data_IF_246200660882
#
_entry.id   IF_246200660882
#
_cell.length_a   1.000
_cell.length_b   1.000
_cell.length_c   1.000
_cell.angle_alpha   90.00
_cell.angle_beta   90.00
_cell.angle_gamma   90.00
#
_symmetry.space_group_name_H-M   'P 1'
#
loop_
_entity.id
_entity.type
_entity.pdbx_description
1 polymer ?
#
# COMPACT_ATOMS: atom_id res chain seq x y z
N UNK A 1 43.84 51.24 67.10
CA UNK A 1 42.54 51.19 66.26
C UNK A 1 42.41 51.89 65.24
N UNK A 2 41.39 50.96 64.27
CA UNK A 2 41.33 51.77 63.28
C UNK A 2 42.14 52.10 61.94
N UNK A 3 42.22 51.05 60.73
CA UNK A 3 42.08 51.14 59.07
C UNK A 3 42.95 52.45 58.79
N UNK A 4 43.50 52.78 57.86
CA UNK A 4 44.13 53.42 56.58
C UNK A 4 43.97 52.31 55.47
N UNK A 5 42.85 53.42 54.47
CA UNK A 5 42.51 52.98 53.15
C UNK A 5 43.62 53.56 52.17
N UNK A 6 44.17 52.57 51.24
CA UNK A 6 44.79 52.75 49.86
C UNK A 6 44.58 51.68 48.87
N UNK A 7 43.98 52.73 48.08
CA UNK A 7 43.91 51.61 46.72
C UNK A 7 45.06 51.55 46.00
N UNK A 8 45.33 50.20 45.54
CA UNK A 8 46.43 49.71 44.63
C UNK A 8 45.55 48.72 43.65
N UNK A 9 45.49 49.00 42.36
CA UNK A 9 45.33 48.79 41.10
C UNK A 9 46.74 47.92 40.61
N UNK A 10 46.58 46.51 40.90
CA UNK A 10 48.09 46.02 39.83
C UNK A 10 47.27 44.79 38.90
N UNK A 11 47.51 44.93 37.52
CA UNK A 11 47.32 43.94 36.49
C UNK A 11 48.42 43.43 36.53
N UNK A 12 48.69 41.89 36.59
CA UNK A 12 49.42 40.59 36.07
C UNK A 12 48.97 39.64 34.98
N UNK A 13 49.30 39.60 34.17
CA UNK A 13 49.56 38.93 33.05
C UNK A 13 50.00 37.44 33.30
N UNK A 14 49.35 36.78 31.73
CA UNK A 14 49.70 35.18 31.31
C UNK A 14 49.39 34.30 32.57
N UNK A 15 48.66 32.87 31.88
CA UNK A 15 49.40 32.54 31.17
C UNK A 15 48.31 31.14 30.50
N UNK A 16 47.66 30.87 29.32
CA UNK A 16 47.77 29.65 29.03
C UNK A 16 47.06 28.61 29.11
N UNK A 17 46.03 28.02 29.15
CA UNK A 17 45.53 27.04 28.35
C UNK A 17 44.28 26.98 27.76
N UNK A 18 44.15 27.25 26.02
CA UNK A 18 43.52 27.20 24.94
C UNK A 18 43.67 24.97 25.44
N UNK A 19 42.37 24.88 25.86
CA UNK A 19 41.75 24.08 25.79
C UNK A 19 41.11 24.01 23.88
N UNK A 20 41.69 24.11 23.15
CA UNK A 20 41.36 23.02 21.95
C UNK A 20 40.64 22.25 22.10
N UNK A 21 39.40 22.10 22.31
CA UNK A 21 38.36 21.40 22.50
C UNK A 21 37.58 21.32 21.05
N UNK A 22 38.58 20.56 20.53
CA UNK A 22 38.28 20.14 18.93
C UNK A 22 37.13 18.87 18.95
N UNK A 23 35.76 19.60 19.70
CA UNK A 23 34.67 19.08 19.38
C UNK A 23 34.25 19.29 18.10
N UNK A 24 35.12 17.81 17.44
CA UNK A 24 34.99 17.25 16.38
C UNK A 24 33.42 17.06 16.25
N UNK A 25 32.55 18.24 15.35
CA UNK A 25 31.17 18.29 15.52
C UNK A 25 30.17 17.12 15.04
N UNK A 26 29.65 16.50 15.59
CA UNK A 26 29.32 14.95 15.35
C UNK A 26 28.64 15.07 14.28
N UNK A 27 29.19 14.12 13.10
CA UNK A 27 28.98 13.66 11.76
C UNK A 27 27.30 13.48 11.59
N UNK A 28 26.58 14.49 11.00
CA UNK A 28 25.21 14.61 10.39
C UNK A 28 24.84 12.98 10.49
N UNK A 29 23.14 12.66 10.02
CA UNK A 29 22.85 11.45 9.63
C UNK A 29 23.68 10.92 8.17
N UNK A 30 23.61 11.99 7.19
CA UNK A 30 24.11 11.97 5.93
C UNK A 30 25.18 12.16 5.66
N UNK A 31 26.60 12.48 6.84
CA UNK A 31 27.68 12.81 6.48
C UNK A 31 27.97 11.03 7.07
N UNK A 32 27.47 10.42 8.07
CA UNK A 32 27.75 8.37 8.24
C UNK A 32 27.35 8.19 7.22
N UNK A 33 26.11 8.58 6.46
CA UNK A 33 25.42 7.95 5.68
C UNK A 33 26.60 7.47 4.24
N UNK A 34 27.07 8.77 4.02
CA UNK A 34 27.57 9.16 2.63
C UNK A 34 28.91 8.38 2.63
N UNK A 35 29.71 8.67 3.69
CA UNK A 35 31.08 8.05 4.39
C UNK A 35 31.15 6.75 4.28
N UNK A 36 30.07 5.90 5.14
CA UNK A 36 29.88 4.57 4.79
C UNK A 36 29.46 3.94 3.31
N UNK A 37 28.57 4.22 2.63
CA UNK A 37 28.48 4.49 1.05
C UNK A 37 30.05 4.39 0.06
N UNK A 38 30.85 5.36 0.45
CA UNK A 38 32.18 5.99 -0.24
C UNK A 38 32.89 5.12 0.63
N UNK A 39 33.11 4.31 1.61
CA UNK A 39 34.10 3.07 2.07
C UNK A 39 33.64 1.71 1.72
N UNK A 40 32.47 1.84 1.02
CA UNK A 40 32.47 0.21 0.48
C UNK A 40 32.22 -0.08 -0.79
N UNK A 41 32.76 1.52 -1.44
CA UNK A 41 32.80 1.31 -2.99
C UNK A 41 34.65 1.72 -2.78
N UNK A 42 35.28 1.32 -3.05
CA UNK A 42 36.79 1.06 -3.15
C UNK A 42 37.44 2.56 -4.21
N UNK A 43 38.49 2.41 -3.74
CA UNK A 43 39.37 3.53 -4.38
C UNK A 43 39.44 3.29 -6.27
N UNK A 44 39.64 4.60 -7.07
CA UNK A 44 38.94 4.53 -8.36
C UNK A 44 37.93 4.26 -9.37
N UNK A 45 36.88 4.20 -8.34
CA UNK A 45 35.20 4.64 -8.85
C UNK A 45 35.40 6.48 -9.13
N UNK A 46 34.81 6.61 -10.39
CA UNK A 46 34.44 7.81 -10.85
C UNK A 46 32.66 7.94 -9.92
N UNK A 47 32.74 8.58 -9.21
CA UNK A 47 31.71 9.32 -8.63
C UNK A 47 30.50 10.84 -8.99
N UNK A 48 29.82 10.83 -9.54
CA UNK A 48 29.07 12.29 -9.79
C UNK A 48 28.18 12.38 -8.50
N UNK A 49 28.37 13.52 -8.13
CA UNK A 49 27.42 14.30 -6.93
C UNK A 49 26.90 15.57 -7.66
N UNK A 50 24.90 15.22 -6.78
CA UNK A 50 24.29 16.37 -6.66
C UNK A 50 24.02 16.45 -5.88
N UNK A 51 23.64 17.82 -5.92
CA UNK A 51 23.26 19.17 -4.78
C UNK A 51 22.33 19.59 -4.69
N UNK A 52 21.23 19.84 -3.82
CA UNK A 52 19.72 20.62 -3.61
C UNK A 52 20.57 21.94 -3.99
N UNK A 53 19.74 23.31 -3.92
CA UNK A 53 19.92 24.95 -4.12
C UNK A 53 20.47 24.90 -2.52
N UNK A 54 20.39 24.48 -1.19
CA UNK A 54 20.61 24.44 -0.17
C UNK A 54 22.15 23.94 0.04
N UNK A 55 22.67 23.23 -1.25
CA UNK A 55 23.81 22.38 -1.77
C UNK A 55 24.17 20.99 -0.53
N UNK A 56 22.78 20.43 -0.04
CA UNK A 56 22.51 19.23 0.54
C UNK A 56 22.75 18.48 -0.62
N UNK A 57 23.86 17.29 -0.60
CA UNK A 57 23.77 16.12 -1.71
C UNK A 57 22.13 15.16 -1.38
N UNK A 58 22.02 15.42 -2.63
CA UNK A 58 20.84 14.17 -3.04
C UNK A 58 20.35 13.13 -3.98
N UNK A 59 22.02 13.24 -4.07
CA UNK A 59 22.16 11.75 -5.16
C UNK A 59 23.88 11.94 -5.27
N UNK A 60 24.04 10.35 -5.24
CA UNK A 60 25.33 10.00 -5.84
C UNK A 60 25.10 8.64 -6.51
N UNK A 61 26.05 8.53 -8.03
CA UNK A 61 26.28 8.04 -8.57
C UNK A 61 27.98 7.48 -8.79
N UNK A 62 27.83 5.86 -8.50
CA UNK A 62 29.17 5.09 -8.51
C UNK A 62 29.43 4.37 -9.99
N UNK A 63 29.94 5.33 -10.89
CA UNK A 63 30.19 4.33 -11.93
C UNK A 63 31.39 3.43 -11.74
N UNK A 64 30.81 2.31 -12.70
CA UNK A 64 31.74 0.99 -12.37
C UNK A 64 32.12 1.20 -13.96
N UNK A 65 31.47 1.59 -15.05
CA UNK A 65 31.94 1.92 -16.02
C UNK A 65 31.32 2.79 -16.76
N UNK A 66 31.33 3.25 -18.38
CA UNK A 66 30.89 4.29 -19.25
C UNK A 66 29.27 4.12 -18.66
N UNK A 67 28.95 2.86 -18.74
CA UNK A 67 27.05 2.26 -18.96
C UNK A 67 26.99 1.54 -17.98
N UNK A 68 27.50 1.37 -17.20
CA UNK A 68 27.38 0.67 -15.79
C UNK A 68 27.56 1.62 -14.27
N UNK A 69 26.20 1.80 -13.44
CA UNK A 69 26.79 2.73 -12.67
C UNK A 69 25.72 2.21 -11.12
N UNK A 70 25.94 2.60 -10.19
CA UNK A 70 24.90 2.73 -8.90
C UNK A 70 24.36 4.10 -8.42
N UNK A 71 22.92 4.30 -8.94
CA UNK A 71 22.37 5.57 -7.94
C UNK A 71 22.14 5.37 -6.43
N UNK A 72 22.69 6.32 -6.24
CA UNK A 72 21.79 6.43 -4.41
C UNK A 72 21.17 7.71 -4.33
N UNK A 73 19.68 7.60 -3.82
CA UNK A 73 19.30 8.95 -3.60
C UNK A 73 18.96 9.48 -2.45
N UNK A 74 18.67 10.34 -2.06
CA UNK A 74 18.80 10.80 -0.46
C UNK A 74 17.49 11.51 -0.31
N UNK A 75 16.64 11.62 1.27
CA UNK A 75 15.85 13.16 1.12
C UNK A 75 16.69 14.39 1.51
N UNK A 76 15.96 15.12 2.21
CA UNK A 76 16.77 16.53 2.88
C UNK A 76 17.39 16.02 3.68
N UNK A 77 16.48 15.58 4.64
CA UNK A 77 16.72 14.83 5.94
C UNK A 77 18.69 14.06 6.62
N UNK A 78 18.48 13.55 4.69
CA UNK A 78 19.70 12.67 4.73
C UNK A 78 19.92 11.33 5.00
N UNK A 79 18.08 10.84 5.51
CA UNK A 79 18.28 9.28 4.68
C UNK A 79 18.02 8.82 3.58
N UNK A 80 18.19 7.45 3.35
CA UNK A 80 18.35 6.90 2.12
C UNK A 80 16.97 7.38 1.36
N UNK A 81 17.08 7.41 0.08
CA UNK A 81 15.55 7.08 -0.35
C UNK A 81 15.47 6.22 -1.39
N UNK A 82 16.64 5.88 -2.02
CA UNK A 82 16.44 5.04 -3.47
C UNK A 82 18.08 4.09 -3.40
N UNK A 83 17.86 3.12 -3.83
CA UNK A 83 18.97 2.63 -4.68
C UNK A 83 19.04 1.65 -5.53
N UNK A 84 19.77 2.30 -6.96
CA UNK A 84 19.07 1.28 -8.09
C UNK A 84 20.84 1.15 -9.15
N UNK A 85 20.71 0.11 -9.52
CA UNK A 85 21.86 0.07 -10.22
C UNK A 85 21.14 -0.26 -11.60
N UNK A 86 22.02 0.61 -12.97
CA UNK A 86 21.76 0.64 -14.02
C UNK A 86 22.87 0.39 -15.31
N UNK A 87 22.52 -0.41 -16.09
CA UNK A 87 23.34 -0.91 -17.02
C UNK A 87 22.57 -0.62 -18.50
N UNK A 88 23.21 0.18 -19.41
CA UNK A 88 23.09 0.70 -20.79
C UNK A 88 21.72 1.38 -20.73
N UNK A 89 21.82 2.15 -19.56
CA UNK A 89 20.51 3.30 -18.99
C UNK A 89 19.00 2.43 -18.99
N UNK A 90 19.60 1.26 -18.62
CA UNK A 90 18.04 0.58 -17.78
C UNK A 90 18.79 -0.01 -16.70
N UNK A 91 17.43 -0.13 -15.82
CA UNK A 91 17.22 -0.88 -14.38
C UNK A 91 17.94 -2.24 -14.42
N UNK A 92 18.98 -2.66 -13.67
CA UNK A 92 19.25 -4.46 -13.46
C UNK A 92 19.50 -4.89 -12.09
N UNK A 93 19.04 -5.21 -11.63
CA UNK A 93 19.31 -5.84 -10.93
C UNK A 93 18.44 -5.53 -9.69
N UNK A 94 18.44 -5.30 -8.13
CA UNK A 94 18.17 -5.14 -7.02
C UNK A 94 17.71 -3.82 -6.82
N UNK A 95 16.46 -3.13 -7.06
CA UNK A 95 16.29 -2.19 -6.44
C UNK A 95 15.21 -1.58 -5.18
N UNK A 96 15.97 -0.66 -4.19
CA UNK A 96 15.69 -0.22 -3.08
C UNK A 96 14.99 0.66 -3.08
N UNK A 97 13.86 1.24 -2.46
CA UNK A 97 13.18 2.39 -1.86
C UNK A 97 13.06 2.38 -0.22
N UNK A 98 13.42 3.53 0.33
CA UNK A 98 12.97 3.49 1.44
C UNK A 98 12.07 4.55 1.64
N UNK A 99 10.90 4.84 3.06
CA UNK A 99 10.72 5.46 4.03
C UNK A 99 11.88 6.42 4.60
N UNK A 100 11.35 7.73 4.75
CA UNK A 100 11.86 8.76 5.55
C UNK A 100 12.56 8.28 6.92
N UNK A 101 11.42 7.49 7.44
CA UNK A 101 12.08 6.91 8.74
C UNK A 101 13.08 5.69 8.29
N UNK A 102 13.60 5.48 7.48
CA UNK A 102 14.84 4.40 7.58
C UNK A 102 14.50 2.91 6.80
N UNK A 103 13.08 2.37 6.84
CA UNK A 103 12.35 1.16 6.84
C UNK A 103 12.43 1.34 5.08
N UNK A 104 12.25 -0.31 4.73
CA UNK A 104 12.18 -0.53 3.31
C UNK A 104 10.70 -0.16 3.07
N UNK A 105 10.68 0.77 1.79
CA UNK A 105 9.23 1.09 1.16
C UNK A 105 9.33 0.14 0.01
N UNK A 106 10.37 -0.29 -0.62
CA UNK A 106 10.27 -1.13 -2.04
C UNK A 106 11.27 -2.03 -1.68
N UNK A 107 11.34 -3.34 -2.03
CA UNK A 107 12.54 -4.05 -2.85
C UNK A 107 11.80 -4.87 -4.50
N UNK A 108 12.26 -4.72 -5.37
CA UNK A 108 12.49 -4.90 -6.72
C UNK A 108 13.17 -5.54 -7.29
N UNK A 109 13.61 -6.55 -8.57
CA UNK A 109 14.24 -6.95 -9.20
C UNK A 109 13.68 -6.77 -10.59
N UNK A 110 15.04 -6.11 -11.35
CA UNK A 110 15.24 -6.07 -13.13
C UNK A 110 15.88 -6.89 -13.67
N UNK A 111 15.56 -7.17 -14.89
CA UNK A 111 17.05 -7.72 -15.65
C UNK A 111 15.67 -6.68 -17.47
N UNK A 112 17.12 -6.08 -17.61
CA UNK A 112 17.02 -5.04 -18.90
C UNK A 112 16.08 -4.35 -18.78
N UNK A 113 15.93 -3.74 -17.73
CA UNK A 113 15.03 -2.95 -17.69
C UNK A 113 13.41 -3.54 -17.49
N UNK A 114 13.01 -4.81 -17.10
CA UNK A 114 11.75 -5.60 -16.85
C UNK A 114 11.80 -5.75 -15.54
N UNK A 115 10.79 -5.93 -14.83
CA UNK A 115 10.74 -6.57 -13.95
C UNK A 115 10.89 -7.62 -13.71
N UNK A 116 11.54 -8.66 -12.85
CA UNK A 116 12.05 -10.22 -12.45
C UNK A 116 11.36 -10.58 -10.74
N UNK A 117 11.23 -11.55 -10.50
CA UNK A 117 11.29 -12.02 -9.68
C UNK A 117 10.13 -11.71 -8.61
N UNK A 118 10.30 -11.32 -7.08
CA UNK A 118 9.37 -11.36 -6.38
C UNK A 118 9.58 -9.11 -6.05
N UNK A 119 8.46 -8.33 -6.38
CA UNK A 119 8.44 -7.23 -6.27
C UNK A 119 7.68 -7.00 -4.98
N UNK A 120 8.14 -6.34 -3.67
CA UNK A 120 7.51 -6.28 -2.41
C UNK A 120 7.51 -4.57 -2.02
N UNK A 121 6.41 -4.47 -1.75
CA UNK A 121 6.16 -3.11 -1.23
C UNK A 121 5.61 -3.19 0.19
N UNK A 122 6.29 -2.35 1.17
CA UNK A 122 5.95 -2.37 2.82
C UNK A 122 4.94 -1.36 3.41
N UNK A 123 4.55 -1.49 4.45
CA UNK A 123 3.63 -0.82 5.12
C UNK A 123 5.08 0.00 5.57
N UNK A 124 4.73 1.35 6.35
CA UNK A 124 5.25 2.00 7.49
C UNK A 124 5.82 1.52 8.50
N UNK A 125 4.98 -0.04 8.99
CA UNK A 125 5.16 -0.64 10.40
C UNK A 125 6.83 -1.66 9.56
N UNK A 126 6.76 -1.59 8.71
CA UNK A 126 7.81 -2.20 8.16
C UNK A 126 7.47 -3.87 7.55
N UNK A 127 6.21 -4.50 7.66
CA UNK A 127 5.35 -5.85 7.01
C UNK A 127 4.91 -5.31 5.96
N UNK A 128 4.90 -6.59 5.13
CA UNK A 128 4.50 -6.79 3.34
C UNK A 128 2.86 -5.74 3.50
N UNK A 129 2.78 -5.32 2.43
CA UNK A 129 2.00 -4.72 1.68
C UNK A 129 1.19 -5.05 0.83
N UNK A 130 2.08 -5.54 -0.05
CA UNK A 130 2.12 -6.23 -0.84
C UNK A 130 3.33 -7.11 -1.77
N UNK A 131 2.95 -7.81 -2.53
CA UNK A 131 3.92 -8.55 -2.89
C UNK A 131 3.40 -8.96 -4.60
N UNK A 132 3.81 -9.12 -5.75
CA UNK A 132 4.19 -9.03 -7.30
C UNK A 132 4.81 -10.45 -7.31
N UNK A 133 4.36 -11.00 -8.18
CA UNK A 133 5.79 -12.62 -8.57
C UNK A 133 5.44 -12.56 -10.61
N UNK A 134 5.91 -12.02 -10.43
CA UNK A 134 6.70 -11.89 -12.17
C UNK A 134 6.86 -13.25 -13.16
N UNK A 135 7.11 -14.46 -12.06
CA UNK A 135 6.94 -15.51 -12.84
C UNK A 135 5.54 -16.19 -12.42
N UNK A 136 4.85 -15.97 -11.85
CA UNK A 136 3.11 -16.56 -11.24
C UNK A 136 2.19 -15.59 -11.94
N UNK A 137 2.81 -14.34 -12.03
CA UNK A 137 1.78 -13.34 -12.41
C UNK A 137 0.73 -13.19 -11.18
N UNK A 138 0.90 -13.57 -9.93
CA UNK A 138 0.09 -13.31 -8.83
C UNK A 138 1.02 -12.01 -7.65
N UNK A 139 -0.40 -11.16 -7.81
CA UNK A 139 -0.26 -10.73 -6.10
C UNK A 139 -1.09 -10.77 -5.29
N UNK A 140 -0.25 -10.47 -4.31
CA UNK A 140 -0.92 -10.88 -2.84
C UNK A 140 -0.70 -9.81 -2.05
N UNK A 141 -2.20 -8.66 -1.52
CA UNK A 141 -2.16 -7.95 -0.45
C UNK A 141 -1.75 -8.34 1.11
N UNK A 142 -1.64 -7.57 1.87
CA UNK A 142 -1.80 -8.36 3.32
C UNK A 142 -1.96 -7.47 3.98
N UNK A 143 -2.54 -7.45 5.36
CA UNK A 143 -3.35 -6.54 6.11
C UNK A 143 -1.70 -6.09 7.08
N UNK A 144 -1.89 -4.98 8.06
CA UNK A 144 -1.02 -4.50 8.60
C UNK A 144 -0.38 -5.28 10.03
N UNK A 145 -0.79 -6.27 9.96
CA UNK A 145 -0.06 -7.84 10.70
C UNK A 145 -0.17 -8.70 10.23
N UNK A 146 0.66 -8.24 8.66
CA UNK A 146 1.57 -9.20 7.79
C UNK A 146 0.84 -10.72 7.42
N UNK A 147 -0.73 -10.67 7.46
CA UNK A 147 -0.93 -11.61 7.16
C UNK A 147 -1.73 -11.56 5.90
N UNK A 148 -2.04 -12.27 4.49
CA UNK A 148 -2.90 -11.74 3.36
C UNK A 148 -4.12 -11.50 3.60
N UNK A 149 -4.15 -10.27 2.88
CA UNK A 149 -5.76 -9.95 2.84
C UNK A 149 -6.46 -10.19 1.33
N UNK A 150 -5.73 -10.47 0.45
CA UNK A 150 -5.87 -10.68 -1.02
C UNK A 150 -4.63 -11.38 -1.86
N UNK A 151 -4.96 -12.29 -2.81
CA UNK A 151 -4.39 -13.24 -3.68
C UNK A 151 -4.84 -12.75 -4.42
N UNK A 152 -4.53 -12.06 -6.10
CA UNK A 152 -4.77 -12.09 -7.14
C UNK A 152 -4.14 -12.84 -8.49
N UNK A 153 -4.82 -13.41 -9.63
CA UNK A 153 -3.91 -14.14 -10.38
C UNK A 153 -4.61 -14.38 -11.99
N UNK A 154 -4.26 -14.56 -12.48
CA UNK A 154 -5.64 -15.08 -14.18
C UNK A 154 -6.19 -16.19 -13.77
N UNK A 155 -6.10 -17.10 -12.93
CA UNK A 155 -6.63 -18.59 -12.69
C UNK A 155 -7.39 -18.28 -11.46
N UNK A 156 -7.29 -17.42 -10.32
CA UNK A 156 -7.57 -17.75 -9.15
C UNK A 156 -7.71 -16.07 -8.12
N UNK A 157 -8.92 -16.03 -7.53
CA UNK A 157 -8.62 -14.54 -6.73
C UNK A 157 -9.08 -15.07 -5.21
N UNK A 158 -8.26 -14.72 -4.06
CA UNK A 158 -8.33 -15.43 -2.84
C UNK A 158 -8.53 -14.43 -1.80
N UNK A 159 -9.90 -14.30 -0.88
CA UNK A 159 -9.63 -13.04 0.02
C UNK A 159 -9.54 -13.92 1.49
N UNK A 160 -9.16 -13.31 2.68
CA UNK A 160 -8.25 -14.21 3.46
C UNK A 160 -8.90 -12.98 4.93
N UNK A 161 -9.73 -14.14 5.67
CA UNK A 161 -9.62 -13.39 7.15
C UNK A 161 -8.06 -12.96 7.74
N UNK A 162 -8.65 -12.29 8.74
CA UNK A 162 -6.86 -11.31 9.27
C UNK A 162 -5.99 -12.19 10.20
N UNK A 163 -6.65 -13.53 10.25
CA UNK A 163 -5.92 -15.01 10.94
C UNK A 163 -5.09 -15.80 9.74
N UNK A 164 -5.57 -15.37 8.48
CA UNK A 164 -5.03 -15.90 7.10
C UNK A 164 -5.46 -17.11 6.52
N UNK A 165 -6.61 -17.30 7.38
CA UNK A 165 -7.57 -18.44 6.62
C UNK A 165 -8.18 -17.80 5.43
N UNK A 166 -8.56 -18.79 4.90
CA UNK A 166 -9.60 -18.57 3.27
C UNK A 166 -10.92 -17.73 3.99
N UNK A 167 -11.44 -16.55 3.24
CA UNK A 167 -12.95 -16.18 3.30
C UNK A 167 -13.55 -16.75 2.03
N UNK A 168 -13.02 -16.47 1.08
CA UNK A 168 -13.58 -16.81 -0.03
C UNK A 168 -12.53 -16.87 -1.32
N UNK A 169 -12.67 -17.79 -2.13
CA UNK A 169 -12.11 -17.88 -3.42
C UNK A 169 -12.72 -18.43 -4.49
N UNK A 170 -12.29 -17.71 -5.76
CA UNK A 170 -12.53 -17.54 -7.19
C UNK A 170 -11.42 -18.35 -7.60
N UNK A 171 -12.18 -19.47 -8.64
CA UNK A 171 -11.20 -20.29 -9.80
C UNK A 171 -11.81 -20.07 -11.18
N UNK A 172 -11.36 -18.90 -11.78
CA UNK A 172 -11.44 -18.81 -13.21
C UNK A 172 -11.58 -19.92 -14.43
N UNK A 173 -12.64 -20.04 -14.95
CA UNK A 173 -12.99 -20.92 -16.15
C UNK A 173 -12.38 -20.24 -17.11
N UNK A 174 -11.40 -20.88 -18.41
CA UNK A 174 -10.88 -20.07 -19.44
C UNK A 174 -12.01 -20.42 -20.69
N UNK A 175 -11.41 -19.66 -21.73
CA UNK A 175 -12.77 -20.17 -23.16
C UNK A 175 -10.62 -21.01 -23.94
N UNK A 176 -11.71 -21.33 -25.44
CA UNK A 176 -10.74 -22.08 -25.85
C UNK A 176 -9.41 -21.22 -26.43
N UNK A 177 -9.22 -19.94 -26.18
CA UNK A 177 -8.47 -18.75 -26.65
C UNK A 177 -7.41 -18.38 -25.34
N UNK A 178 -7.93 -19.47 -24.28
CA UNK A 178 -7.10 -19.67 -22.97
C UNK A 178 -7.20 -17.95 -22.62
N UNK A 179 -8.36 -16.90 -22.41
CA UNK A 179 -8.72 -16.03 -21.86
C UNK A 179 -10.13 -16.44 -21.10
N UNK A 180 -9.65 -15.26 -19.89
CA UNK A 180 -10.64 -15.31 -19.12
C UNK A 180 -11.98 -15.37 -19.05
N UNK A 181 -12.73 -16.35 -19.01
CA UNK A 181 -14.50 -15.82 -18.32
C UNK A 181 -14.73 -15.39 -17.59
N UNK A 182 -15.87 -14.90 -17.69
CA UNK A 182 -16.48 -13.93 -16.12
C UNK A 182 -17.36 -15.20 -15.30
N UNK A 183 -16.82 -16.43 -15.71
CA UNK A 183 -17.55 -17.92 -15.02
C UNK A 183 -16.51 -18.44 -14.16
N UNK A 184 -16.63 -19.19 -13.04
CA UNK A 184 -16.09 -20.46 -12.40
C UNK A 184 -16.59 -20.93 -11.54
N UNK A 185 -15.68 -21.44 -10.41
CA UNK A 185 -15.74 -22.10 -9.34
C UNK A 185 -15.91 -20.88 -8.17
N UNK A 186 -16.61 -21.10 -6.70
CA UNK A 186 -16.69 -20.09 -5.55
C UNK A 186 -16.63 -21.30 -4.71
N UNK A 187 -15.86 -20.97 -3.53
CA UNK A 187 -15.86 -21.77 -2.27
C UNK A 187 -15.95 -20.42 -1.49
N UNK A 188 -16.43 -20.31 -0.19
CA UNK A 188 -16.61 -19.63 0.93
C UNK A 188 -16.66 -19.97 1.72
N UNK A 189 -15.75 -19.80 2.93
CA UNK A 189 -15.22 -19.99 4.16
C UNK A 189 -16.15 -19.46 5.79
N UNK A 190 -15.83 -19.74 6.67
CA UNK A 190 -16.08 -19.44 7.73
C UNK A 190 -14.66 -19.23 8.09
N UNK A 191 -14.60 -17.91 9.67
CA UNK A 191 -12.90 -17.85 9.78
C UNK A 191 -12.35 -18.92 10.59
N UNK A 192 -13.34 -19.62 10.78
CA UNK A 192 -12.40 -21.07 11.26
C UNK A 192 -11.90 -22.18 10.30
N UNK A 193 -11.89 -21.72 8.71
CA UNK A 193 -12.08 -23.04 7.91
C UNK A 193 -12.75 -23.34 7.52
N UNK A 194 -14.21 -23.58 7.47
CA UNK A 194 -15.24 -24.34 7.74
C UNK A 194 -15.83 -24.05 6.35
N UNK A 195 -15.43 -24.88 5.10
CA UNK A 195 -16.26 -23.88 4.08
C UNK A 195 -17.96 -24.33 4.38
N UNK A 196 -18.67 -23.28 4.56
CA UNK A 196 -19.90 -22.82 4.21
C UNK A 196 -20.76 -22.89 2.73
N UNK A 197 -19.98 -22.68 1.80
CA UNK A 197 -20.94 -22.92 0.20
C UNK A 197 -19.25 -23.06 -0.66
N UNK A 198 -19.99 -23.75 -1.75
CA UNK A 198 -19.20 -24.47 -2.94
C UNK A 198 -20.31 -24.43 -4.13
N UNK A 199 -19.59 -23.98 -5.01
CA UNK A 199 -20.61 -23.91 -6.53
C UNK A 199 -19.71 -23.34 -7.54
N UNK A 200 -20.75 -23.03 -8.70
CA UNK A 200 -20.24 -22.22 -9.90
C UNK A 200 -20.72 -20.86 -9.85
N UNK A 201 -20.28 -19.93 -10.40
CA UNK A 201 -20.54 -18.63 -10.74
C UNK A 201 -20.27 -18.72 -12.32
N UNK A 202 -21.42 -17.80 -12.97
CA UNK A 202 -21.48 -17.09 -14.32
C UNK A 202 -21.55 -15.95 -13.86
N UNK A 203 -21.42 -14.66 -14.44
CA UNK A 203 -21.39 -13.45 -14.00
C UNK A 203 -22.34 -13.07 -12.86
N UNK A 204 -23.80 -13.00 -13.39
CA UNK A 204 -24.59 -12.87 -12.29
C UNK A 204 -25.06 -13.23 -11.57
N UNK A 205 -24.73 -14.96 -11.59
CA UNK A 205 -26.06 -15.88 -11.29
C UNK A 205 -24.96 -16.88 -10.81
N UNK A 206 -24.97 -17.08 -9.20
CA UNK A 206 -24.64 -18.54 -8.43
C UNK A 206 -25.29 -19.77 -8.90
N UNK A 207 -24.29 -21.15 -9.06
CA UNK A 207 -25.17 -22.36 -8.85
C UNK A 207 -24.82 -23.24 -8.12
N UNK A 208 -25.45 -24.39 -7.71
CA UNK A 208 -25.19 -25.42 -6.63
C UNK A 208 -25.52 -26.62 -8.05
N UNK A 209 -24.54 -27.52 -7.97
CA UNK A 209 -24.64 -28.90 -8.78
C UNK A 209 -25.83 -28.72 -9.99
N UNK A 210 -24.46 -27.66 -10.70
CA UNK A 210 -25.45 -26.86 -12.23
C UNK A 210 -27.30 -26.43 -12.20
N UNK A 211 -27.49 -26.18 -10.97
CA UNK A 211 -28.90 -25.51 -10.93
C UNK A 211 -28.88 -24.39 -10.18
N UNK A 212 -29.45 -23.18 -10.96
CA UNK A 212 -29.23 -21.90 -9.84
C UNK A 212 -29.78 -21.87 -8.55
N UNK A 213 -28.85 -21.17 -7.82
CA UNK A 213 -28.48 -21.33 -6.56
C UNK A 213 -30.08 -21.04 -5.68
N UNK A 214 -30.72 -21.23 -5.02
CA UNK A 214 -31.56 -20.42 -3.75
C UNK A 214 -31.04 -21.30 -2.34
N UNK A 215 -31.27 -20.20 -1.68
CA UNK A 215 -31.23 -20.12 -0.34
C UNK A 215 -29.80 -18.97 0.43
N UNK A 216 -29.43 -19.37 1.75
CA UNK A 216 -28.54 -18.72 2.18
C UNK A 216 -27.30 -18.94 2.12
N UNK A 217 -26.23 -17.63 2.60
CA UNK A 217 -24.63 -17.97 2.21
C UNK A 217 -24.63 -17.23 3.78
N UNK A 218 -24.34 -17.82 4.45
CA UNK A 218 -23.97 -16.95 5.67
C UNK A 218 -22.61 -17.34 6.80
N UNK A 219 -21.81 -16.75 6.83
CA UNK A 219 -20.46 -17.07 6.94
C UNK A 219 -20.06 -16.21 8.49
N UNK A 220 -19.52 -16.80 9.54
CA UNK A 220 -19.07 -16.07 10.98
C UNK A 220 -17.74 -16.29 11.03
N UNK A 221 -17.17 -14.97 11.99
CA UNK A 221 -16.25 -15.18 12.79
C UNK A 221 -16.24 -15.60 14.07
N UNK A 222 -15.32 -15.57 14.13
CA UNK A 222 -14.60 -16.67 15.63
C UNK A 222 -15.46 -16.18 16.61
N UNK A 223 -15.81 -15.12 16.78
CA UNK A 223 -16.67 -14.69 17.56
C UNK A 223 -18.11 -14.37 17.54
N UNK A 224 -18.44 -15.66 16.72
CA UNK A 224 -19.88 -15.69 16.46
C UNK A 224 -20.72 -14.13 15.66
N UNK A 225 -19.89 -13.58 15.48
CA UNK A 225 -20.91 -12.31 14.86
C UNK A 225 -20.82 -12.96 12.73
N UNK A 226 -21.45 -12.59 12.07
CA UNK A 226 -21.84 -12.69 10.78
C UNK A 226 -20.73 -12.16 10.10
N UNK A 227 -19.93 -12.60 9.40
CA UNK A 227 -18.84 -11.95 8.23
C UNK A 227 -19.19 -11.86 6.70
N UNK A 228 -20.50 -12.29 6.76
CA UNK A 228 -20.97 -12.71 5.23
C UNK A 228 -22.70 -13.14 5.50
N UNK A 229 -23.12 -12.33 4.65
CA UNK A 229 -25.11 -12.59 4.71
C UNK A 229 -25.18 -12.34 3.20
N UNK A 230 -25.66 -13.23 2.70
CA UNK A 230 -26.04 -13.10 1.62
C UNK A 230 -27.45 -14.20 1.28
N UNK A 231 -28.74 -13.89 1.01
CA UNK A 231 -29.66 -14.58 0.45
C UNK A 231 -30.37 -14.53 -1.19
N UNK A 232 -30.11 -16.04 -1.73
CA UNK A 232 -30.22 -16.31 -3.28
C UNK A 232 -31.52 -16.49 -4.07
N UNK A 233 -31.78 -15.75 -4.63
CA UNK A 233 -33.19 -16.69 -5.30
C UNK A 233 -32.41 -16.62 -6.59
N UNK A 234 -33.08 -17.57 -7.38
CA UNK A 234 -32.40 -18.20 -8.96
C UNK A 234 -31.16 -17.42 -9.35
N UNK A 235 -30.59 -17.92 -8.29
CA UNK A 235 -28.59 -17.29 -8.44
C UNK A 235 -28.27 -16.29 -8.23
N UNK A 236 -29.70 -15.68 -7.52
CA UNK A 236 -28.78 -14.01 -7.65
C UNK A 236 -29.29 -13.25 -6.52
N UNK A 237 -28.78 -12.42 -5.49
CA UNK A 237 -29.53 -11.91 -4.58
C UNK A 237 -30.25 -11.28 -4.26
N UNK A 238 -30.98 -11.27 -3.33
CA UNK A 238 -32.53 -10.25 -3.04
C UNK A 238 -32.73 -10.36 -1.77
N UNK A 239 -33.17 -8.77 -1.35
CA UNK A 239 -32.96 -8.78 0.12
C UNK A 239 -31.99 -7.91 0.57
N UNK A 240 -31.22 -8.04 1.40
CA UNK A 240 -30.65 -7.40 2.52
C UNK A 240 -29.35 -8.22 2.14
N UNK A 241 -28.15 -8.28 1.75
CA UNK A 241 -26.60 -8.22 1.78
C UNK A 241 -25.61 -7.56 2.44
N UNK A 242 -24.53 -8.22 3.17
CA UNK A 242 -23.76 -7.58 3.27
C UNK A 242 -22.51 -8.53 3.68
N UNK A 243 -21.18 -7.35 3.47
CA UNK A 243 -19.62 -8.60 3.62
C UNK A 243 -18.62 -6.89 4.64
N UNK A 244 -18.52 -7.89 5.48
CA UNK A 244 -16.96 -7.71 6.13
C UNK A 244 -15.36 -8.51 5.44
N UNK A 245 -15.08 -6.97 5.80
CA UNK A 245 -13.10 -7.77 5.26
C UNK A 245 -12.69 -8.54 6.78
N UNK A 246 -11.71 -9.13 6.22
CA UNK A 246 -10.85 -10.10 6.78
C UNK A 246 -10.78 -9.30 7.97
N UNK A 247 -10.43 -8.37 8.51
CA UNK A 247 -10.19 -7.63 9.40
C UNK A 247 -11.53 -6.33 10.43
N UNK A 248 -12.54 -7.52 10.00
CA UNK A 248 -13.62 -7.16 10.54
C UNK A 248 -14.45 -5.58 10.24
N UNK A 249 -14.18 -5.18 9.42
CA UNK A 249 -14.39 -3.84 8.64
C UNK A 249 -15.31 -4.01 7.67
N UNK A 250 -16.64 -2.89 7.88
CA UNK A 250 -17.82 -3.45 6.86
C UNK A 250 -17.04 -3.45 5.58
N UNK A 251 -17.15 -4.65 4.77
CA UNK A 251 -16.65 -4.06 3.35
C UNK A 251 -17.45 -3.60 2.39
N UNK A 252 -18.99 -4.30 2.32
CA UNK A 252 -20.30 -3.43 1.50
C UNK A 252 -21.38 -3.98 2.29
N UNK A 253 -22.20 -3.29 2.20
CA UNK A 253 -23.80 -3.74 2.22
C UNK A 253 -24.92 -2.53 1.04
N UNK A 254 -25.92 -3.49 1.04
CA UNK A 254 -26.97 -3.59 0.64
C UNK A 254 -28.51 -3.83 0.30
N UNK A 255 -29.33 -3.52 -0.53
CA UNK A 255 -30.52 -4.13 -1.03
C UNK A 255 -30.70 -4.13 -2.16
N UNK A 256 -31.09 -5.78 -2.51
CA UNK A 256 -31.87 -6.10 -3.42
C UNK A 256 -33.30 -6.01 -3.42
N UNK A 257 -34.20 -5.51 -4.73
CA UNK A 257 -35.71 -6.18 -4.65
C UNK A 257 -35.78 -6.52 -6.35
N UNK A 258 -36.06 -7.63 -6.35
CA UNK A 258 -36.36 -8.30 -8.12
C UNK A 258 -35.30 -8.24 -8.98
N UNK A 259 -33.96 -8.12 -8.09
CA UNK A 259 -33.08 -8.24 -8.71
C UNK A 259 -32.44 -6.90 -9.22
N UNK A 260 -32.73 -5.87 -8.88
CA UNK A 260 -32.41 -4.53 -8.87
C UNK A 260 -32.26 -3.60 -7.48
N UNK A 261 -30.63 -3.51 -7.58
CA UNK A 261 -30.00 -2.09 -6.44
C UNK A 261 -31.23 -1.50 -6.09
N UNK A 262 -31.25 -1.62 -5.01
CA UNK A 262 -32.23 -0.51 -3.69
C UNK A 262 -31.66 0.55 -3.92
N UNK A 263 -30.30 0.34 -3.20
CA UNK A 263 -29.13 0.61 -2.46
C UNK A 263 -27.97 0.17 -2.03
N UNK A 264 -26.70 0.33 -2.56
CA UNK A 264 -25.59 -0.20 -1.80
C UNK A 264 -24.78 0.75 -1.24
N UNK A 265 -23.33 0.10 0.02
CA UNK A 265 -22.49 1.15 0.04
C UNK A 265 -21.30 0.11 0.02
N UNK A 266 -19.97 0.61 -0.34
CA UNK A 266 -18.61 -0.13 0.19
C UNK A 266 -17.62 0.87 0.66
N UNK A 267 -16.85 -0.06 1.21
CA UNK A 267 -15.97 0.80 1.86
C UNK A 267 -14.73 0.63 1.80
N UNK A 268 -14.03 1.48 2.29
CA UNK A 268 -12.48 1.34 2.65
C UNK A 268 -11.89 0.15 3.38
N UNK A 269 -10.66 0.29 3.64
CA UNK A 269 -10.39 -1.12 4.44
C UNK A 269 -9.75 -0.21 6.00
N UNK A 270 -10.12 1.23 6.00
CA UNK A 270 -10.15 2.28 7.09
C UNK A 270 -11.73 2.02 7.75
N UNK A 271 -12.49 1.97 6.91
CA UNK A 271 -13.97 2.15 7.60
C UNK A 271 -14.51 3.27 7.05
N UNK A 272 -14.04 4.11 5.89
CA UNK A 272 -14.76 5.40 5.66
C UNK A 272 -15.24 4.70 4.49
N UNK A 273 -16.32 5.33 3.86
CA UNK A 273 -17.62 4.83 2.58
C UNK A 273 -16.69 5.38 1.66
N UNK A 274 -16.24 4.27 0.47
CA UNK A 274 -15.58 4.58 -0.74
C UNK A 274 -16.51 4.84 -1.87
N UNK A 275 -18.15 4.11 -1.83
CA UNK A 275 -19.03 5.01 -2.56
C UNK A 275 -20.27 4.20 -1.98
N UNK A 276 -21.56 5.20 -2.44
CA UNK A 276 -22.95 4.54 -2.65
C UNK A 276 -23.54 4.52 -3.45
N UNK A 277 -24.83 4.48 -3.70
CA UNK A 277 -25.68 4.25 -4.56
C UNK A 277 -26.84 4.46 -3.83
N UNK A 278 -28.09 5.30 -4.31
CA UNK A 278 -29.38 5.01 -3.83
C UNK A 278 -30.25 4.87 -5.13
N UNK A 279 -30.47 4.22 -5.02
CA UNK A 279 -32.01 4.11 -5.98
C UNK A 279 -32.82 5.33 -6.05
N UNK A 280 -33.22 5.18 -4.77
CA UNK A 280 -34.72 5.75 -4.46
C UNK A 280 -34.33 7.41 -4.82
N UNK A 281 -33.12 8.20 -4.46
CA UNK A 281 -32.76 9.11 -4.78
C UNK A 281 -32.49 9.50 -5.70
N UNK A 282 -32.20 8.14 -7.20
CA UNK A 282 -31.28 8.41 -8.04
C UNK A 282 -30.15 9.03 -7.92
N UNK A 283 -29.24 8.82 -7.12
CA UNK A 283 -28.20 9.45 -6.92
C UNK A 283 -26.72 8.21 -6.26
N UNK A 284 -25.14 8.25 -6.87
CA UNK A 284 -24.52 7.78 -7.02
C UNK A 284 -23.33 8.92 -6.11
N UNK A 285 -22.60 8.34 -5.25
CA UNK A 285 -21.56 9.10 -4.47
C UNK A 285 -20.03 8.32 -4.37
N UNK A 286 -19.24 8.82 -4.90
CA UNK A 286 -17.61 8.44 -4.56
C UNK A 286 -17.08 9.05 -3.99
N UNK A 287 -16.09 8.70 -2.78
CA UNK A 287 -15.52 9.00 -1.93
C UNK A 287 -13.83 8.80 -1.79
N UNK A 288 -13.21 9.77 -1.92
CA UNK A 288 -11.52 9.50 -1.38
C UNK A 288 -11.35 8.72 0.04
N UNK A 289 -10.43 8.56 -0.15
CA UNK A 289 -9.82 7.16 1.15
C UNK A 289 -9.81 8.20 2.90
N UNK A 290 -9.63 9.82 2.71
CA UNK A 290 -9.67 10.56 4.02
C UNK A 290 -11.33 10.58 4.48
N UNK A 291 -11.96 10.12 3.97
CA UNK A 291 -13.86 10.64 3.74
C UNK A 291 -14.27 11.68 3.24
N UNK A 292 -13.60 12.28 3.00
CA UNK A 292 -13.98 13.41 1.69
C UNK A 292 -14.77 12.85 0.58
N UNK A 293 -16.40 14.08 0.32
CA UNK A 293 -16.92 13.82 -1.19
C UNK A 293 -15.77 13.86 -2.08
N UNK A 294 -16.18 12.92 -3.00
CA UNK A 294 -14.52 12.96 -4.47
C UNK A 294 -15.92 13.01 -5.36
N UNK A 295 -17.13 12.62 -5.54
CA UNK A 295 -17.74 13.16 -7.05
C UNK A 295 -19.64 12.43 -6.15
N UNK A 296 -20.67 13.27 -7.03
CA UNK A 296 -21.35 12.89 -6.26
C UNK A 296 -22.28 12.88 -7.82
N UNK A 297 -23.21 12.03 -8.24
CA UNK A 297 -23.68 11.95 -9.63
C UNK A 297 -25.34 11.18 -9.67
N UNK A 298 -26.11 12.31 -10.22
CA UNK A 298 -27.44 12.74 -10.41
C UNK A 298 -28.09 11.68 -11.76
N UNK A 299 -28.49 10.47 -11.11
CA UNK A 299 -29.28 9.80 -12.43
C UNK A 299 -30.62 10.16 -13.22
N UNK A 300 -31.10 10.99 -12.26
CA UNK A 300 -32.19 11.83 -13.69
C UNK A 300 -31.75 13.04 -14.19
N UNK A 301 -31.17 13.48 -13.84
CA UNK A 301 -30.24 14.97 -14.29
C UNK A 301 -29.27 14.76 -15.20
N UNK A 302 -28.25 13.54 -14.76
CA UNK A 302 -27.56 13.09 -15.41
C UNK A 302 -26.04 14.30 -15.42
N UNK A 303 -26.10 15.30 -13.82
CA UNK A 303 -25.72 16.13 -13.15
C UNK A 303 -24.59 15.34 -12.69
N UNK A 304 -23.51 15.55 -12.99
CA UNK A 304 -22.08 15.63 -11.30
C UNK A 304 -21.42 16.42 -11.06
N UNK A 305 -21.23 16.50 -10.21
CA UNK A 305 -20.17 17.67 -9.39
C UNK A 305 -18.92 16.70 -8.86
N UNK A 306 -17.91 17.62 -8.73
CA UNK A 306 -16.49 16.79 -8.18
C UNK A 306 -15.94 17.86 -7.22
N UNK A 307 -15.57 16.89 -6.18
CA UNK A 307 -14.55 17.82 -5.39
C UNK A 307 -13.33 17.08 -5.16
N UNK A 308 -12.54 18.07 -4.85
CA UNK A 308 -10.88 17.65 -4.30
C UNK A 308 -10.83 17.31 -2.73
N UNK A 309 -9.56 16.51 -2.88
CA UNK A 309 -9.35 15.94 -1.61
C UNK A 309 -9.38 16.80 -0.56
N UNK A 310 -9.45 17.73 -0.57
CA UNK A 310 -9.75 18.79 0.76
C UNK A 310 -11.39 19.50 0.91
N UNK A 311 -12.08 18.58 0.19
CA UNK A 311 -13.47 19.24 0.32
C UNK A 311 -14.13 20.45 -0.43
N UNK A 312 -13.01 20.83 -1.80
CA UNK A 312 -13.95 22.06 -2.54
C UNK A 312 -14.12 21.90 -3.30
N UNK A 313 -15.47 22.05 -3.60
CA UNK A 313 -16.24 21.94 -5.41
C UNK A 313 -14.78 22.24 -6.63
N UNK A 314 -14.99 21.45 -7.11
CA UNK A 314 -14.59 22.04 -8.53
C UNK A 314 -15.39 22.48 -9.18
N UNK A 315 -15.03 24.46 -9.62
CA UNK A 315 -15.73 24.50 -10.27
C UNK A 315 -15.14 24.71 -11.73
N UNK A 316 -15.84 23.96 -12.48
CA UNK A 316 -15.50 24.23 -13.90
C UNK A 316 -15.18 25.26 -14.85
#
# INVERSE_FOLDING_TARGET
MKKAIIFIVLFFSTLISCFDINTAKEKTIHEKEIDSLKNNFVDNIRIDTTKNKKGIITKLRFHKSNNEYIDFSFYESGFKKSLKRVKNRQCEGKYFDWYENGKIQWKREYDKGHQIGLNITFHENGQKKQEYNSKTEETTWFFENGKPSELNSSKKRIFFYDNGNKFEEFIHKFDSNNEIKNSGFVNVYNENGTKVFEGEYDNKFYYKNGKKFTGEIICYFLDGKISLYMNMIDGKCEGKYYCYYGNKILKYEGNFFKGKHIFNRNYYQNGNIRNEFDNIKNISKDYYENGNLMSEYNHLTKETKFWDEKGNLSTD
#
